data_IF_423339874403
#
_entry.id   IF_423339874403
#
_cell.length_a   1.000
_cell.length_b   1.000
_cell.length_c   1.000
_cell.angle_alpha   90.00
_cell.angle_beta   90.00
_cell.angle_gamma   90.00
#
_symmetry.space_group_name_H-M   'P 1'
#
loop_
_entity.id
_entity.type
_entity.pdbx_description
1 polymer ?
#
# COMPACT_ATOMS: atom_id res chain seq x y z
N UNK A 1 2.35 58.84 35.45
CA UNK A 1 4.07 57.99 34.20
C UNK A 1 3.87 56.90 34.72
N UNK A 2 2.92 55.80 34.63
CA UNK A 2 3.32 54.96 34.02
C UNK A 2 2.39 54.04 33.38
N UNK A 3 3.20 54.11 32.12
CA UNK A 3 1.92 53.21 30.59
C UNK A 3 2.24 51.50 30.96
N UNK A 4 0.70 51.59 30.87
CA UNK A 4 0.60 50.08 30.68
C UNK A 4 1.30 49.15 29.41
N UNK A 5 1.94 48.40 29.25
CA UNK A 5 2.14 48.07 27.23
C UNK A 5 0.92 47.37 26.92
N UNK A 6 0.70 47.61 26.23
CA UNK A 6 -0.74 47.25 24.90
C UNK A 6 -0.35 45.92 24.48
N UNK A 7 -1.13 44.52 24.58
CA UNK A 7 -0.49 43.24 24.00
C UNK A 7 -0.86 43.51 22.98
N UNK A 8 -0.03 43.76 22.26
CA UNK A 8 -0.35 43.31 20.80
C UNK A 8 -1.23 41.85 20.47
N UNK A 9 -2.36 41.77 20.19
CA UNK A 9 -3.37 40.83 19.95
C UNK A 9 -2.32 40.24 18.47
N UNK A 10 -1.76 38.85 18.43
CA UNK A 10 -1.79 38.36 17.57
C UNK A 10 -2.72 38.11 16.07
N UNK A 11 -2.27 38.73 15.18
CA UNK A 11 -2.92 38.26 14.07
C UNK A 11 -4.55 37.99 13.80
N UNK A 12 -5.36 38.50 14.01
CA UNK A 12 -7.06 38.15 13.93
C UNK A 12 -7.05 38.05 12.47
N UNK A 13 -7.18 36.95 11.37
CA UNK A 13 -7.22 36.18 10.60
C UNK A 13 -8.25 37.08 9.59
N UNK A 14 -8.08 37.55 8.30
CA UNK A 14 -9.72 37.66 7.68
C UNK A 14 -10.11 36.31 7.50
N UNK A 15 -11.60 36.54 7.37
CA UNK A 15 -12.74 35.21 7.21
C UNK A 15 -12.08 34.77 6.04
N UNK A 16 -11.53 33.57 5.43
CA UNK A 16 -11.65 33.15 3.85
C UNK A 16 -10.32 32.34 3.61
N UNK A 17 -9.30 32.54 4.10
CA UNK A 17 -8.05 32.06 3.92
C UNK A 17 -8.11 30.57 3.99
N UNK A 18 -7.31 29.92 2.48
CA UNK A 18 -7.76 27.95 2.99
C UNK A 18 -6.06 28.51 3.67
N UNK A 19 -5.96 27.20 4.26
CA UNK A 19 -4.48 27.07 4.97
C UNK A 19 -3.96 25.83 4.36
N UNK A 20 -2.97 25.88 4.15
CA UNK A 20 -2.15 24.65 3.11
C UNK A 20 -2.04 23.65 4.66
N UNK A 21 -1.49 24.25 5.63
CA UNK A 21 -1.49 22.93 6.39
C UNK A 21 -2.35 22.28 7.13
N UNK A 22 -3.87 22.66 7.28
CA UNK A 22 -4.74 21.91 7.88
C UNK A 22 -5.33 21.01 6.50
N UNK A 23 -4.91 21.14 5.54
CA UNK A 23 -5.21 20.39 3.75
C UNK A 23 -4.00 19.27 4.14
N UNK A 24 -3.35 19.66 4.51
CA UNK A 24 -2.07 18.75 4.60
C UNK A 24 -2.12 17.66 5.63
N UNK A 25 -2.79 18.11 7.23
CA UNK A 25 -2.95 17.49 8.22
C UNK A 25 -4.28 16.40 7.89
N UNK A 26 -5.10 16.84 7.55
CA UNK A 26 -6.63 15.92 6.97
C UNK A 26 -6.26 14.85 6.50
N UNK A 27 -5.21 15.26 5.25
CA UNK A 27 -4.93 14.09 4.26
C UNK A 27 -3.81 12.92 4.72
N UNK A 28 -3.10 13.47 5.25
CA UNK A 28 -2.30 12.62 6.87
C UNK A 28 -3.09 11.38 7.32
N UNK A 29 -4.07 12.35 7.82
CA UNK A 29 -5.58 11.32 8.65
C UNK A 29 -6.23 10.72 7.96
N UNK A 30 -6.98 10.98 6.89
CA UNK A 30 -7.27 10.59 6.26
C UNK A 30 -6.95 9.34 5.54
N UNK A 31 -5.63 9.37 5.00
CA UNK A 31 -4.65 8.29 4.67
C UNK A 31 -4.53 7.27 5.64
N UNK A 32 -4.62 7.69 6.64
CA UNK A 32 -4.26 6.34 7.86
C UNK A 32 -5.60 6.01 8.55
N UNK A 33 -6.82 6.06 7.92
CA UNK A 33 -7.99 5.65 8.01
C UNK A 33 -8.39 5.01 7.02
N UNK A 34 -8.12 5.75 5.60
CA UNK A 34 -8.29 4.83 3.99
C UNK A 34 -7.12 3.45 4.11
N UNK A 35 -6.09 4.02 5.04
CA UNK A 35 -5.04 2.58 4.51
C UNK A 35 -5.58 1.61 5.83
N UNK A 36 -6.31 1.89 7.08
CA UNK A 36 -6.56 1.07 7.92
C UNK A 36 -7.12 0.00 7.30
N UNK A 37 -8.94 0.88 7.06
CA UNK A 37 -9.58 0.03 6.53
C UNK A 37 -9.17 -1.15 5.33
N UNK A 38 -8.12 -0.45 4.46
CA UNK A 38 -7.52 -1.90 3.24
C UNK A 38 -6.52 -2.41 4.28
N UNK A 39 -5.93 -2.44 5.20
CA UNK A 39 -5.30 -3.29 5.92
C UNK A 39 -6.12 -4.10 6.43
N UNK A 40 -7.37 -4.07 7.00
CA UNK A 40 -8.28 -4.67 7.55
C UNK A 40 -8.98 -4.95 6.59
N UNK A 41 -9.34 -5.08 5.71
CA UNK A 41 -10.09 -5.72 4.34
C UNK A 41 -9.13 -6.67 4.04
N UNK A 42 -8.30 -6.27 3.91
CA UNK A 42 -7.12 -7.69 3.19
C UNK A 42 -6.72 -8.62 4.44
N UNK A 43 -6.45 -8.14 5.51
CA UNK A 43 -6.05 -9.51 6.78
C UNK A 43 -7.51 -10.09 6.14
N UNK A 44 -8.74 -9.84 6.63
CA UNK A 44 -9.87 -10.22 6.27
C UNK A 44 -10.21 -11.21 5.43
N UNK A 45 -9.58 -11.13 4.30
CA UNK A 45 -9.98 -11.64 3.31
C UNK A 45 -8.86 -12.66 3.46
N UNK A 46 -7.46 -12.66 3.64
CA UNK A 46 -6.30 -13.43 3.72
C UNK A 46 -7.04 -14.90 5.50
N UNK A 47 -7.33 -14.30 6.36
CA UNK A 47 -7.51 -14.95 7.29
C UNK A 47 -8.91 -15.23 7.62
N UNK A 48 -9.89 -15.12 7.40
CA UNK A 48 -11.09 -15.81 7.14
C UNK A 48 -11.60 -16.31 5.71
N UNK A 49 -11.06 -15.77 4.78
CA UNK A 49 -11.01 -16.58 2.91
C UNK A 49 -10.90 -17.49 2.80
N UNK A 50 -8.91 -17.37 3.52
CA UNK A 50 -8.11 -17.91 3.16
C UNK A 50 -7.28 -18.09 1.36
N UNK A 51 -8.11 -16.47 1.46
CA UNK A 51 -7.83 -16.54 -0.33
C UNK A 51 -6.13 -15.61 -0.43
N UNK A 52 -5.57 -16.45 -0.89
CA UNK A 52 -4.13 -16.05 -1.23
C UNK A 52 -4.12 -14.35 -1.59
N UNK A 53 -4.58 -13.21 -1.29
CA UNK A 53 -4.50 -11.68 -1.71
C UNK A 53 -3.26 -11.44 -1.80
N UNK A 54 -3.08 -10.75 -3.08
CA UNK A 54 -1.48 -10.02 -3.52
C UNK A 54 -0.92 -9.26 -2.46
N UNK A 55 -1.06 -9.53 -0.82
CA UNK A 55 -0.75 -8.98 -0.26
C UNK A 55 0.77 -9.32 0.20
N UNK A 56 1.48 -8.47 0.18
CA UNK A 56 2.46 -8.03 1.26
C UNK A 56 2.44 -7.71 2.40
N UNK A 57 2.97 -8.43 3.11
CA UNK A 57 2.84 -8.32 4.69
C UNK A 57 3.40 -6.32 4.58
N UNK A 58 4.09 -6.41 3.78
CA UNK A 58 4.42 -4.34 3.79
C UNK A 58 2.99 -3.64 3.55
N UNK A 59 1.93 -4.25 2.96
CA UNK A 59 0.60 -3.53 2.95
C UNK A 59 0.04 -2.79 4.28
N UNK A 60 0.42 -3.70 5.16
CA UNK A 60 0.22 -2.96 6.52
C UNK A 60 1.29 -1.17 6.85
N UNK A 61 2.39 -0.66 6.31
CA UNK A 61 2.61 0.37 6.38
C UNK A 61 2.36 1.34 5.04
N UNK A 62 2.91 -0.13 3.63
CA UNK A 62 2.65 0.85 2.73
C UNK A 62 1.12 1.33 2.06
N UNK A 63 -0.10 0.91 2.82
CA UNK A 63 -1.22 1.28 2.76
C UNK A 63 -1.84 2.86 3.01
N UNK A 64 -1.65 3.08 3.70
CA UNK A 64 -1.48 4.45 4.55
C UNK A 64 -0.98 5.17 4.34
N UNK A 65 0.63 5.01 4.03
CA UNK A 65 1.85 5.83 3.24
C UNK A 65 0.81 6.14 1.96
N UNK A 66 0.60 5.03 0.71
CA UNK A 66 0.40 5.57 -0.11
C UNK A 66 -1.03 6.13 -0.51
N UNK A 67 -2.05 5.99 0.23
CA UNK A 67 -3.37 6.97 0.24
C UNK A 67 -3.01 8.16 1.08
N UNK A 68 -1.69 8.40 2.12
CA UNK A 68 -1.00 9.87 2.30
C UNK A 68 -0.57 10.73 1.42
N UNK A 69 0.25 10.38 0.12
CA UNK A 69 0.85 10.45 -0.46
C UNK A 69 0.19 10.97 -1.75
N UNK A 70 -1.35 10.00 -1.97
CA UNK A 70 -2.23 10.32 -3.29
C UNK A 70 -3.28 12.01 -2.31
N UNK A 71 -3.42 11.65 -1.16
CA UNK A 71 -4.20 12.76 -0.51
C UNK A 71 -3.46 14.26 -0.04
N UNK A 72 -2.53 14.13 0.06
CA UNK A 72 -1.33 15.52 -0.09
C UNK A 72 -0.88 15.44 -1.45
N UNK A 73 -0.83 15.11 -2.41
CA UNK A 73 -0.66 15.50 -3.84
C UNK A 73 -2.01 15.87 -3.90
N UNK A 74 -3.13 15.44 -4.01
CA UNK A 74 -4.03 16.17 -4.13
C UNK A 74 -4.59 17.40 -3.64
N UNK A 75 -4.16 17.38 -1.79
CA UNK A 75 -4.43 18.61 -1.09
C UNK A 75 -3.69 19.76 -1.91
N UNK A 76 -2.29 19.47 -2.40
CA UNK A 76 -1.26 20.80 -2.90
C UNK A 76 -2.16 21.39 -4.09
N UNK A 77 -2.91 20.51 -4.84
CA UNK A 77 -3.88 21.04 -6.68
C UNK A 77 -5.18 21.83 -5.47
N UNK A 78 -5.81 21.25 -4.74
CA UNK A 78 -7.22 21.73 -4.17
C UNK A 78 -6.24 22.80 -3.33
N UNK A 79 -5.43 22.94 -3.10
CA UNK A 79 -4.94 24.57 -2.26
C UNK A 79 -4.33 25.81 -3.28
N UNK A 80 -4.06 25.27 -4.20
CA UNK A 80 -3.83 25.82 -5.57
C UNK A 80 -5.02 26.47 -6.21
N UNK A 81 -5.81 25.83 -5.98
CA UNK A 81 -7.23 26.07 -6.88
C UNK A 81 -8.21 26.99 -5.39
N UNK A 82 -7.81 26.80 -4.38
CA UNK A 82 -8.58 27.18 -3.21
C UNK A 82 -7.90 28.58 -3.40
N UNK A 83 -6.85 28.70 -3.33
CA UNK A 83 -5.66 30.29 -3.62
C UNK A 83 -6.13 30.92 -4.83
N UNK A 84 -6.74 30.61 -6.01
CA UNK A 84 -7.34 31.37 -7.42
C UNK A 84 -8.58 31.48 -7.11
N UNK A 85 -9.46 30.63 -6.24
CA UNK A 85 -10.99 31.34 -6.08
C UNK A 85 -11.24 32.52 -5.30
N UNK A 86 -9.85 33.27 -5.11
CA UNK A 86 -10.17 34.90 -4.08
C UNK A 86 -11.00 34.90 -3.28
N UNK A 87 -11.21 33.67 -2.56
CA UNK A 87 -11.98 33.56 -1.21
C UNK A 87 -13.20 33.05 -1.15
N UNK A 88 -13.57 32.49 -2.48
CA UNK A 88 -14.78 31.77 -2.88
C UNK A 88 -15.05 30.41 -2.58
N UNK A 89 -14.51 29.95 -2.50
CA UNK A 89 -14.07 28.58 -1.79
C UNK A 89 -13.40 28.41 -0.46
N UNK A 90 -14.36 27.85 0.68
CA UNK A 90 -14.34 27.96 1.95
C UNK A 90 -12.92 26.79 1.95
N UNK A 91 -12.25 26.70 2.75
CA UNK A 91 -11.33 25.26 3.49
C UNK A 91 -12.39 23.59 3.92
N UNK A 92 -13.30 24.11 4.38
CA UNK A 92 -13.78 23.02 4.80
C UNK A 92 -14.43 22.39 3.53
N UNK A 93 -14.69 22.88 2.49
CA UNK A 93 -15.32 22.28 1.13
C UNK A 93 -13.98 21.56 0.35
N UNK A 94 -13.11 22.17 0.68
CA UNK A 94 -11.66 21.17 0.27
C UNK A 94 -11.66 20.23 1.33
N UNK A 95 -11.49 20.58 2.28
CA UNK A 95 -11.37 19.16 3.26
C UNK A 95 -11.91 18.39 3.00
N UNK A 96 -13.78 18.59 2.61
CA UNK A 96 -15.12 17.56 2.00
C UNK A 96 -14.46 17.29 1.29
N UNK A 97 -13.96 17.44 -0.17
CA UNK A 97 -13.39 16.78 -0.92
C UNK A 97 -12.27 15.91 -0.48
N UNK A 98 -11.44 15.91 0.11
CA UNK A 98 -10.40 15.02 0.23
C UNK A 98 -11.25 14.16 1.46
N UNK A 99 -11.96 14.57 2.21
CA UNK A 99 -12.85 13.21 2.65
C UNK A 99 -13.42 12.29 2.08
N UNK A 100 -14.23 12.71 0.82
CA UNK A 100 -14.70 11.86 -0.30
C UNK A 100 -13.93 11.39 -1.10
N UNK A 101 -12.96 11.53 -1.80
CA UNK A 101 -11.99 10.76 -2.32
C UNK A 101 -11.77 9.59 -1.25
N UNK A 102 -10.59 9.73 0.14
CA UNK A 102 -10.78 9.04 1.23
C UNK A 102 -12.08 7.47 1.29
N UNK A 103 -13.38 8.30 1.42
CA UNK A 103 -14.05 7.07 1.30
C UNK A 103 -14.41 6.77 0.12
N UNK A 104 -14.14 7.31 -1.29
CA UNK A 104 -14.09 6.74 -2.17
C UNK A 104 -13.07 5.35 -2.22
N UNK A 105 -11.84 5.65 -2.05
CA UNK A 105 -10.78 4.61 -1.96
C UNK A 105 -11.72 3.46 -0.89
N UNK A 106 -12.07 3.73 -0.06
CA UNK A 106 -12.81 2.58 0.90
C UNK A 106 -13.58 1.60 0.66
N UNK A 107 -14.43 2.54 -0.45
CA UNK A 107 -15.92 1.79 -1.27
C UNK A 107 -15.27 1.18 -2.41
N UNK A 108 -14.53 1.42 -3.21
CA UNK A 108 -13.78 0.48 -3.86
C UNK A 108 -13.47 -0.74 -3.53
N UNK A 109 -12.98 -0.92 -2.22
CA UNK A 109 -12.52 -1.91 -1.71
C UNK A 109 -13.60 -3.54 -1.26
N UNK A 110 -15.10 -2.89 -1.20
CA UNK A 110 -16.22 -3.71 -0.75
C UNK A 110 -16.48 -4.52 -2.06
N UNK A 111 -16.34 -3.89 -3.19
CA UNK A 111 -16.79 -4.58 -4.39
C UNK A 111 -18.40 -4.80 -4.37
N UNK A 112 -19.22 -4.69 -5.30
CA UNK A 112 -20.55 -5.19 -5.24
C UNK A 112 -21.51 -3.83 -5.12
N UNK A 113 -21.00 -2.94 -5.13
CA UNK A 113 -21.87 -1.63 -5.48
C UNK A 113 -21.82 -1.24 -6.74
N UNK A 114 -22.76 -0.66 -7.30
CA UNK A 114 -23.09 -0.07 -8.61
C UNK A 114 -22.20 1.58 -8.68
N UNK A 115 -21.28 2.00 -9.54
CA UNK A 115 -20.37 2.79 -9.55
C UNK A 115 -21.03 4.31 -8.99
N UNK A 116 -22.19 4.58 -9.73
CA UNK A 116 -23.36 5.58 -9.27
C UNK A 116 -23.03 6.11 -7.85
N UNK A 117 -23.65 4.68 -7.30
CA UNK A 117 -24.47 5.06 -5.88
C UNK A 117 -23.21 5.22 -5.05
N UNK A 118 -21.71 4.30 -5.38
CA UNK A 118 -20.44 4.33 -5.00
C UNK A 118 -19.77 6.12 -4.95
N UNK A 119 -20.19 6.63 -5.91
CA UNK A 119 -20.07 7.77 -5.73
C UNK A 119 -21.16 9.07 -5.37
N UNK A 120 -21.90 8.28 -5.14
CA UNK A 120 -23.07 9.11 -4.53
C UNK A 120 -22.54 9.47 -3.12
N UNK A 121 -22.47 8.16 -2.63
CA UNK A 121 -21.74 8.13 -0.84
C UNK A 121 -20.71 9.32 -0.57
N UNK A 122 -19.61 8.67 -1.81
CA UNK A 122 -18.72 9.49 -1.08
C UNK A 122 -18.84 10.87 -1.03
N UNK A 123 -19.74 11.25 -2.14
CA UNK A 123 -19.72 12.78 -2.21
C UNK A 123 -20.38 13.32 -1.50
N UNK A 124 -21.76 12.47 -0.90
CA UNK A 124 -22.57 13.09 0.54
C UNK A 124 -21.55 12.77 1.62
N UNK A 125 -20.81 12.02 1.93
CA UNK A 125 -20.01 12.05 2.99
C UNK A 125 -19.13 12.94 2.85
N UNK A 126 -18.12 13.38 1.57
CA UNK A 126 -17.55 14.24 1.83
C UNK A 126 -17.95 15.81 1.98
N UNK A 127 -19.37 16.18 1.90
CA UNK A 127 -20.25 17.37 1.80
C UNK A 127 -20.93 17.03 3.36
N UNK A 128 -20.85 16.20 3.97
CA UNK A 128 -21.67 16.35 5.63
C UNK A 128 -20.41 16.29 6.13
N UNK A 129 -18.86 15.59 5.81
CA UNK A 129 -17.84 16.12 6.39
C UNK A 129 -17.26 17.66 6.16
N UNK A 130 -17.69 18.50 5.18
CA UNK A 130 -17.62 19.89 4.83
C UNK A 130 -18.37 20.43 5.63
N UNK A 131 -19.76 20.44 5.69
CA UNK A 131 -20.80 21.18 7.04
C UNK A 131 -20.03 20.46 8.52
N UNK A 132 -19.98 19.20 9.06
CA UNK A 132 -19.25 19.24 10.08
C UNK A 132 -18.09 20.40 10.92
N UNK A 133 -16.96 20.47 9.55
CA UNK A 133 -15.79 21.16 9.63
C UNK A 133 -16.20 22.56 9.74
N UNK A 134 -17.46 23.63 9.41
CA UNK A 134 -18.21 24.39 9.29
C UNK A 134 -18.46 24.64 11.00
N UNK A 135 -19.31 23.49 11.13
CA UNK A 135 -19.60 23.59 12.76
C UNK A 135 -18.91 23.50 13.48
N UNK A 136 -17.81 23.48 13.40
CA UNK A 136 -16.85 23.29 14.33
C UNK A 136 -16.95 21.96 15.22
N UNK A 137 -17.55 20.79 14.67
CA UNK A 137 -17.47 20.03 15.44
C UNK A 137 -16.59 18.98 15.84
N UNK A 138 -17.11 18.26 17.19
CA UNK A 138 -15.81 17.46 17.82
C UNK A 138 -15.45 16.35 17.25
N UNK A 139 -16.69 16.17 16.11
CA UNK A 139 -16.35 14.23 15.54
C UNK A 139 -15.19 14.33 14.78
N UNK A 140 -15.06 16.19 14.05
CA UNK A 140 -14.14 16.53 12.98
C UNK A 140 -12.43 16.37 13.43
N UNK A 141 -12.79 16.84 15.10
CA UNK A 141 -11.06 16.79 15.85
C UNK A 141 -10.62 15.37 15.95
N UNK A 142 -11.95 14.43 16.55
CA UNK A 142 -11.62 13.12 16.39
C UNK A 142 -11.30 12.89 15.77
N UNK A 143 -11.76 12.64 14.32
CA UNK A 143 -11.33 11.79 12.95
C UNK A 143 -9.87 12.16 12.65
N UNK A 144 -9.62 13.29 12.82
CA UNK A 144 -8.29 13.95 12.98
C UNK A 144 -7.55 13.21 13.52
N UNK A 145 -7.59 12.99 14.68
CA UNK A 145 -6.28 12.40 15.83
C UNK A 145 -6.29 10.99 15.85
N UNK A 146 -7.50 10.55 15.66
CA UNK A 146 -7.60 9.01 15.43
C UNK A 146 -6.87 8.30 13.88
N UNK A 147 -7.12 9.19 12.85
CA UNK A 147 -6.79 8.93 11.64
C UNK A 147 -5.02 8.98 11.13
N UNK A 148 -4.43 9.96 12.47
CA UNK A 148 -3.15 10.49 12.90
C UNK A 148 -2.07 9.59 13.25
N UNK A 149 -3.24 8.54 13.98
CA UNK A 149 -2.47 7.97 15.32
C UNK A 149 -2.89 6.57 14.57
N UNK A 150 -3.50 6.48 13.84
CA UNK A 150 -4.00 5.08 12.91
C UNK A 150 -2.38 5.02 12.28
N UNK A 151 -2.54 6.30 11.07
CA UNK A 151 -1.07 6.60 10.29
C UNK A 151 -0.06 6.41 10.91
N UNK A 152 0.35 7.04 12.23
CA UNK A 152 1.52 6.83 12.67
C UNK A 152 1.78 5.16 13.39
N UNK A 153 0.73 5.15 13.78
CA UNK A 153 0.71 3.36 14.59
C UNK A 153 1.28 2.30 13.33
N UNK A 154 0.44 1.96 12.42
CA UNK A 154 0.26 1.46 11.00
C UNK A 154 2.13 1.57 10.81
N UNK A 155 1.85 2.83 10.37
CA UNK A 155 4.15 3.05 9.33
C UNK A 155 4.52 2.34 11.03
N UNK A 156 4.70 2.51 12.57
CA UNK A 156 5.36 2.22 13.07
C UNK A 156 5.57 0.71 13.44
N UNK A 157 4.17 0.28 13.30
CA UNK A 157 4.12 -1.14 13.22
C UNK A 157 4.64 -1.95 12.12
N UNK A 158 4.44 -1.35 11.29
CA UNK A 158 5.60 -2.30 9.42
C UNK A 158 6.96 -1.51 9.44
N UNK A 159 7.29 -0.59 10.18
CA UNK A 159 9.11 -0.56 10.09
C UNK A 159 9.21 -1.69 11.12
N UNK A 160 8.55 -1.56 12.27
CA UNK A 160 9.08 -2.54 13.52
C UNK A 160 8.87 -4.39 12.52
N UNK A 161 7.69 -4.38 12.30
CA UNK A 161 7.97 -5.84 11.50
C UNK A 161 9.11 -6.57 10.33
N UNK A 162 9.12 -4.96 9.62
CA UNK A 162 10.58 -5.16 8.66
C UNK A 162 11.66 -5.60 9.28
N UNK A 163 12.29 -4.81 10.67
CA UNK A 163 13.57 -4.54 11.49
C UNK A 163 13.64 -5.49 11.92
N UNK A 164 12.34 -6.50 12.47
CA UNK A 164 12.35 -7.77 13.08
C UNK A 164 12.82 -8.81 11.99
N UNK A 165 12.40 -8.52 11.26
CA UNK A 165 12.06 -9.88 10.11
C UNK A 165 13.80 -9.73 9.32
N UNK A 166 14.49 -7.93 9.32
CA UNK A 166 15.70 -7.81 8.59
C UNK A 166 16.95 -8.88 9.73
N UNK A 167 16.09 -8.68 11.08
CA UNK A 167 17.05 -9.35 12.02
C UNK A 167 17.29 -10.53 12.54
N UNK A 168 15.97 -11.10 12.07
CA UNK A 168 15.69 -12.94 11.81
C UNK A 168 16.39 -13.11 10.86
N UNK A 169 16.47 -12.70 9.49
CA UNK A 169 16.94 -13.37 8.09
C UNK A 169 18.59 -13.42 8.55
N UNK A 170 19.34 -12.30 9.00
CA UNK A 170 20.70 -12.34 9.29
C UNK A 170 20.84 -13.56 10.69
N UNK A 171 19.97 -13.80 11.13
CA UNK A 171 20.29 -14.88 11.98
C UNK A 171 20.29 -16.02 11.61
N UNK A 172 19.44 -16.15 10.59
CA UNK A 172 19.44 -17.63 10.03
C UNK A 172 20.43 -17.68 8.86
N UNK A 173 20.83 -16.36 8.20
CA UNK A 173 22.25 -16.62 7.21
C UNK A 173 23.99 -16.68 8.20
N UNK A 174 23.44 -16.24 9.59
CA UNK A 174 24.66 -16.68 10.63
C UNK A 174 24.66 -17.95 10.91
N UNK A 175 23.77 -19.00 11.15
CA UNK A 175 23.70 -20.45 11.08
C UNK A 175 24.85 -20.69 10.00
N UNK A 176 26.01 -21.11 10.28
CA UNK A 176 26.92 -21.78 9.72
C UNK A 176 26.68 -23.14 9.30
N UNK A 177 27.22 -23.19 7.60
CA UNK A 177 26.90 -24.22 7.19
C UNK A 177 27.84 -25.39 7.97
N UNK A 178 27.35 -27.16 8.09
CA UNK A 178 28.15 -27.63 8.37
C UNK A 178 29.81 -27.60 7.45
N UNK A 179 30.43 -28.10 8.14
CA UNK A 179 32.32 -27.62 7.85
C UNK A 179 31.81 -28.73 6.23
N UNK A 180 32.62 -28.39 5.27
CA UNK A 180 32.60 -29.05 4.34
C UNK A 180 31.20 -29.40 3.32
N UNK A 181 30.16 -28.35 3.98
CA UNK A 181 28.92 -28.74 2.75
C UNK A 181 29.28 -27.42 1.48
N UNK A 182 28.46 -27.71 0.14
CA UNK A 182 28.70 -26.88 -0.75
C UNK A 182 27.83 -25.68 -0.66
N UNK A 183 27.77 -24.36 -0.80
CA UNK A 183 27.37 -23.20 -1.62
C UNK A 183 25.81 -23.89 -2.53
N UNK A 184 24.58 -24.10 -2.68
CA UNK A 184 23.51 -24.39 -3.30
C UNK A 184 22.86 -22.89 -3.52
N UNK A 185 23.11 -23.26 -5.17
CA UNK A 185 22.41 -21.52 -5.72
C UNK A 185 21.41 -22.06 -6.70
N UNK A 186 20.09 -21.71 -6.45
CA UNK A 186 18.88 -21.80 -7.07
C UNK A 186 18.43 -20.55 -7.99
N UNK A 187 18.59 -21.06 -9.52
CA UNK A 187 18.35 -19.40 -10.12
C UNK A 187 17.04 -20.58 -11.02
N UNK A 188 15.77 -19.51 -10.56
CA UNK A 188 15.01 -19.37 -10.98
C UNK A 188 14.17 -18.93 -12.61
N UNK A 189 13.78 -19.20 -13.37
CA UNK A 189 12.99 -18.12 -14.27
C UNK A 189 11.29 -18.36 -14.54
N UNK A 190 10.84 -17.36 -14.29
CA UNK A 190 9.19 -17.66 -14.23
C UNK A 190 8.23 -17.50 -15.96
N UNK A 191 7.65 -17.97 -15.87
CA UNK A 191 6.91 -17.71 -17.39
C UNK A 191 8.14 -18.79 -18.22
N UNK A 192 9.18 -19.36 -18.02
CA UNK A 192 10.24 -19.64 -19.19
C UNK A 192 9.71 -20.70 -20.08
N UNK A 193 9.45 -21.05 -21.31
CA UNK A 193 9.21 -22.01 -22.17
C UNK A 193 10.87 -23.11 -22.65
N UNK A 194 10.97 -23.74 -22.23
CA UNK A 194 12.14 -24.87 -23.03
C UNK A 194 12.13 -24.23 -24.14
N UNK A 195 11.06 -24.73 -25.15
CA UNK A 195 11.30 -24.09 -26.98
C UNK A 195 11.45 -22.22 -26.73
N UNK A 196 11.48 -21.97 -25.87
CA UNK A 196 11.93 -20.63 -26.08
C UNK A 196 13.99 -20.34 -26.19
N UNK A 197 14.41 -21.33 -25.42
CA UNK A 197 15.77 -21.32 -25.09
C UNK A 197 16.75 -21.70 -26.65
N UNK A 198 17.39 -21.03 -26.50
CA UNK A 198 18.41 -21.66 -27.78
C UNK A 198 19.19 -22.80 -27.09
N UNK A 199 19.23 -23.26 -25.68
CA UNK A 199 20.11 -24.43 -25.46
C UNK A 199 18.93 -25.62 -26.06
N UNK A 200 17.68 -25.33 -25.85
CA UNK A 200 16.58 -26.54 -26.44
C UNK A 200 16.61 -26.14 -28.23
N UNK A 201 17.05 -25.34 -28.53
CA UNK A 201 16.73 -25.11 -29.98
C UNK A 201 16.08 -23.94 -31.09
N UNK A 202 15.79 -23.53 -29.75
CA UNK A 202 15.10 -22.12 -30.22
C UNK A 202 15.92 -20.95 -31.65
N UNK A 203 15.25 -20.69 -32.87
CA UNK A 203 16.18 -19.94 -33.64
C UNK A 203 16.76 -19.08 -33.63
N UNK A 204 16.44 -18.04 -32.26
CA UNK A 204 17.19 -17.40 -31.93
C UNK A 204 18.06 -17.29 -30.92
N UNK A 205 19.73 -17.05 -30.84
CA UNK A 205 20.15 -16.73 -29.92
C UNK A 205 19.65 -16.29 -28.33
N UNK A 206 18.96 -16.93 -27.26
CA UNK A 206 18.17 -16.30 -26.62
C UNK A 206 18.92 -16.32 -25.24
N UNK A 207 19.99 -17.27 -25.04
CA UNK A 207 20.35 -18.33 -23.93
C UNK A 207 21.98 -18.46 -23.78
N UNK A 208 22.79 -17.47 -24.69
CA UNK A 208 24.22 -17.93 -25.16
C UNK A 208 24.97 -18.38 -23.33
N UNK A 209 24.90 -17.73 -22.62
CA UNK A 209 25.25 -17.83 -21.40
C UNK A 209 24.74 -19.35 -20.91
N UNK A 210 23.70 -19.66 -20.62
CA UNK A 210 23.19 -21.19 -20.33
C UNK A 210 23.67 -21.91 -21.09
N UNK A 211 24.03 -22.13 -22.27
CA UNK A 211 24.64 -22.71 -23.13
C UNK A 211 25.83 -23.18 -22.56
N UNK A 212 26.98 -21.79 -22.62
CA UNK A 212 27.71 -21.89 -22.24
C UNK A 212 28.08 -22.63 -20.58
N UNK A 213 27.18 -22.92 -20.03
CA UNK A 213 27.31 -22.96 -18.54
C UNK A 213 26.76 -24.84 -18.79
N UNK A 214 25.74 -25.46 -20.25
CA UNK A 214 25.33 -26.77 -19.79
C UNK A 214 26.51 -27.39 -20.69
N UNK A 215 28.14 -27.06 -21.16
CA UNK A 215 28.80 -27.82 -21.65
C UNK A 215 29.99 -28.37 -20.75
N UNK A 216 29.44 -28.30 -19.01
CA UNK A 216 29.73 -28.23 -18.00
C UNK A 216 28.65 -28.32 -16.73
N UNK A 217 27.73 -28.21 -17.29
CA UNK A 217 26.74 -28.93 -15.95
C UNK A 217 25.72 -30.58 -16.54
N UNK A 218 25.00 -31.05 -15.80
CA UNK A 218 23.64 -31.68 -16.18
C UNK A 218 22.94 -31.20 -16.40
N UNK A 219 22.29 -31.28 -18.21
CA UNK A 219 21.26 -31.00 -18.61
C UNK A 219 20.01 -31.81 -18.66
N UNK A 220 18.69 -31.78 -18.10
CA UNK A 220 17.76 -32.39 -18.17
C UNK A 220 16.64 -32.04 -19.28
N UNK A 221 16.81 -32.93 -20.11
CA UNK A 221 15.69 -32.63 -21.41
C UNK A 221 13.98 -32.64 -21.34
N UNK A 222 13.89 -33.60 -19.63
CA UNK A 222 12.49 -34.15 -19.63
C UNK A 222 12.27 -33.55 -18.12
N UNK A 223 12.37 -32.04 -18.00
CA UNK A 223 12.17 -31.60 -16.88
C UNK A 223 10.27 -31.01 -16.45
N UNK A 224 9.71 -31.59 -16.51
CA UNK A 224 8.04 -31.29 -16.50
C UNK A 224 7.73 -30.78 -15.74
N UNK A 225 7.35 -29.57 -15.15
CA UNK A 225 6.53 -29.17 -14.15
C UNK A 225 5.39 -29.44 -13.49
N UNK A 226 5.27 -29.74 -12.36
CA UNK A 226 4.28 -30.43 -11.85
C UNK A 226 2.98 -29.56 -11.84
N UNK A 227 2.88 -28.68 -12.78
CA UNK A 227 1.53 -27.28 -12.97
C UNK A 227 1.68 -26.49 -13.66
N UNK A 228 0.84 -26.34 -14.61
CA UNK A 228 1.50 -25.31 -15.72
C UNK A 228 1.06 -23.90 -15.11
N UNK A 229 0.64 -23.65 -13.91
CA UNK A 229 0.45 -22.37 -13.07
C UNK A 229 1.90 -21.95 -12.52
N UNK A 230 2.16 -20.67 -11.86
CA UNK A 230 3.32 -20.25 -11.40
C UNK A 230 3.07 -20.91 -9.74
N UNK A 231 2.02 -20.37 -9.32
CA UNK A 231 1.71 -20.58 -7.70
C UNK A 231 2.23 -22.23 -7.38
N UNK A 232 0.94 -23.15 -7.84
CA UNK A 232 1.22 -24.61 -7.67
C UNK A 232 2.56 -25.20 -8.30
N UNK A 233 3.22 -24.68 -9.29
CA UNK A 233 4.35 -25.15 -9.39
C UNK A 233 5.26 -24.70 -8.52
N UNK A 234 5.30 -23.82 -8.11
CA UNK A 234 6.00 -23.10 -6.88
C UNK A 234 6.63 -23.33 -5.71
N UNK A 235 5.17 -23.84 -5.69
CA UNK A 235 4.54 -24.52 -3.93
C UNK A 235 5.60 -25.75 -3.88
N UNK A 236 5.00 -27.11 -5.13
CA UNK A 236 5.65 -28.06 -5.26
C UNK A 236 7.15 -28.06 -5.34
N UNK A 237 7.98 -26.73 -5.63
CA UNK A 237 9.41 -27.08 -5.57
C UNK A 237 10.04 -27.07 -4.09
N UNK A 238 9.34 -26.20 -3.38
CA UNK A 238 9.73 -25.56 -2.21
C UNK A 238 9.42 -26.88 -1.04
N UNK A 239 8.44 -27.46 -1.27
CA UNK A 239 7.64 -28.67 -0.21
C UNK A 239 7.89 -30.01 -0.82
N UNK A 240 8.38 -30.24 -1.87
CA UNK A 240 8.11 -31.41 -2.22
C UNK A 240 6.82 -32.16 -2.55
N UNK A 241 6.15 -31.67 -2.53
CA UNK A 241 4.70 -32.03 -2.37
C UNK A 241 3.99 -31.68 -4.27
N UNK A 242 3.17 -32.63 -4.20
CA UNK A 242 2.36 -32.39 -5.95
C UNK A 242 1.32 -31.41 -5.59
N UNK A 243 0.58 -30.91 -6.54
CA UNK A 243 -0.32 -30.09 -6.64
C UNK A 243 -1.45 -30.55 -5.71
N UNK A 244 -2.11 -31.42 -5.45
CA UNK A 244 -3.34 -32.09 -4.88
C UNK A 244 -3.01 -32.48 -3.86
N UNK A 245 -1.72 -32.50 -3.10
CA UNK A 245 -1.38 -32.71 -1.84
C UNK A 245 -0.79 -30.71 -0.64
N UNK A 246 -1.12 -30.19 -1.42
CA UNK A 246 -0.69 -28.83 -1.22
C UNK A 246 -1.69 -27.87 -1.32
N UNK A 247 -1.95 -26.75 -0.52
CA UNK A 247 -2.99 -25.75 -0.26
C UNK A 247 -3.07 -24.64 -1.55
N UNK A 248 -1.53 -24.60 -2.48
CA UNK A 248 -1.62 -23.56 -3.03
C UNK A 248 -2.16 -23.92 -4.78
N UNK A 249 -3.83 -23.80 -4.53
CA UNK A 249 -4.74 -24.14 -5.58
C UNK A 249 -4.96 -22.92 -6.44
N UNK A 250 -5.77 -22.85 -7.62
CA UNK A 250 -6.01 -21.93 -8.30
C UNK A 250 -7.61 -22.00 -8.58
#
# INVERSE_FOLDING_TARGET
MTSSPSVETHGSIAPGQVRFRGLVLRSLAFGGLAGAAHVAFASRRFYLKGDFAWASRDLIWMSPVANAVLLVALSVVLWGIGKASSGRIRQGTLEGVLAGVAVLAILLLLGGLHVGATLLFAVGLGVQHARMVHRGSRLVTLSTVSGIGLFVALLAGGLVERATRDARARTIATSAAPAGAPNVVVILWDTVRAMSLSLYGAPRQTTPELARLATRATTFDWAIAPSPWTLPSHCSMFTGLQPGEHSCRW
#
